data_IF_320286448758
#
_entry.id   IF_320286448758
#
_cell.length_a   1.000
_cell.length_b   1.000
_cell.length_c   1.000
_cell.angle_alpha   90.00
_cell.angle_beta   90.00
_cell.angle_gamma   90.00
#
_symmetry.space_group_name_H-M   'P 1'
#
loop_
_entity.id
_entity.type
_entity.pdbx_description
1 polymer ?
#
# COMPACT_ATOMS: atom_id res chain seq x y z
N UNK A 1 -10.42 -17.86 -17.55
CA UNK A 1 -10.85 -16.48 -16.83
C UNK A 1 -11.54 -16.78 -15.67
N UNK A 2 -11.22 -16.88 -14.65
CA UNK A 2 -11.63 -17.03 -12.90
C UNK A 2 -11.56 -16.06 -12.19
N UNK A 3 -12.58 -15.15 -12.12
CA UNK A 3 -12.38 -13.56 -11.41
C UNK A 3 -13.42 -13.37 -10.61
N UNK A 4 -14.52 -14.10 -10.55
CA UNK A 4 -16.02 -13.91 -10.27
C UNK A 4 -16.48 -13.87 -8.52
N UNK A 5 -16.06 -14.90 -7.60
CA UNK A 5 -16.16 -14.93 -6.19
C UNK A 5 -15.70 -14.17 -5.32
N UNK A 6 -14.14 -13.92 -5.70
CA UNK A 6 -13.28 -13.00 -4.73
C UNK A 6 -13.37 -11.76 -4.10
N UNK A 7 -13.71 -11.04 -5.41
CA UNK A 7 -14.12 -9.66 -5.60
C UNK A 7 -14.96 -8.75 -4.98
N UNK A 8 -15.85 -9.58 -4.55
CA UNK A 8 -17.47 -8.52 -4.14
C UNK A 8 -17.40 -8.91 -2.52
N UNK A 9 -16.43 -10.26 -1.92
CA UNK A 9 -16.04 -10.15 -0.41
C UNK A 9 -15.56 -9.28 -0.45
N UNK A 10 -14.42 -9.20 -0.79
CA UNK A 10 -12.97 -7.68 -0.68
C UNK A 10 -14.08 -6.38 -0.59
N UNK A 11 -14.57 -5.82 -1.76
CA UNK A 11 -15.15 -5.05 -1.25
C UNK A 11 -16.49 -4.79 -0.26
N UNK A 12 -17.18 -5.63 -0.17
CA UNK A 12 -18.27 -5.58 0.85
C UNK A 12 -18.00 -5.74 2.27
N UNK A 13 -16.50 -5.89 3.08
CA UNK A 13 -15.75 -5.93 3.88
C UNK A 13 -14.76 -4.41 3.68
N UNK A 14 -14.30 -3.68 2.85
CA UNK A 14 -14.00 -2.47 2.62
C UNK A 14 -15.18 -1.42 3.35
N UNK A 15 -16.49 -2.06 2.69
CA UNK A 15 -17.73 -1.27 2.99
C UNK A 15 -18.30 -0.61 4.15
N UNK A 16 -18.31 -2.07 4.50
CA UNK A 16 -18.34 -2.24 6.31
C UNK A 16 -17.14 -1.40 6.86
N UNK A 17 -15.86 -1.68 7.01
CA UNK A 17 -14.60 -1.28 7.15
C UNK A 17 -15.03 0.38 7.67
N UNK A 18 -15.33 1.10 6.10
CA UNK A 18 -15.87 2.44 5.91
C UNK A 18 -16.76 2.62 7.48
N UNK A 19 -17.80 2.03 7.74
CA UNK A 19 -18.83 2.36 8.48
C UNK A 19 -18.16 2.69 10.28
N UNK A 20 -17.73 1.08 10.07
CA UNK A 20 -16.54 1.52 11.67
C UNK A 20 -15.57 2.39 12.02
N UNK A 21 -15.07 2.78 10.85
CA UNK A 21 -13.65 3.62 10.72
C UNK A 21 -14.46 5.14 11.47
N UNK A 22 -15.50 5.36 11.54
CA UNK A 22 -16.34 6.57 12.06
C UNK A 22 -15.54 6.74 13.41
N UNK A 23 -15.36 5.86 14.31
CA UNK A 23 -14.74 5.99 15.41
C UNK A 23 -13.33 6.06 15.46
N UNK A 24 -12.53 5.78 14.10
CA UNK A 24 -11.17 5.58 13.81
C UNK A 24 -10.48 5.95 12.64
N UNK A 25 -10.60 7.50 12.79
CA UNK A 25 -10.35 8.29 11.41
C UNK A 25 -9.22 7.66 10.94
N UNK A 26 -8.38 7.23 11.82
CA UNK A 26 -6.63 6.81 11.66
C UNK A 26 -6.96 5.42 10.54
N UNK A 27 -7.72 4.93 10.66
CA UNK A 27 -7.22 3.69 9.53
C UNK A 27 -8.34 3.96 8.26
N UNK A 28 -8.84 5.02 7.87
CA UNK A 28 -9.62 5.83 6.81
C UNK A 28 -8.21 5.54 5.53
N UNK A 29 -7.05 6.20 5.94
CA UNK A 29 -6.28 6.43 5.02
C UNK A 29 -5.47 5.06 4.50
N UNK A 30 -5.75 3.69 5.45
CA UNK A 30 -5.55 2.52 5.37
C UNK A 30 -6.47 1.68 4.54
N UNK A 31 -7.45 1.81 4.65
CA UNK A 31 -8.57 1.64 4.07
C UNK A 31 -8.87 2.13 2.27
N UNK A 32 -8.43 3.31 2.22
CA UNK A 32 -8.37 3.94 0.85
C UNK A 32 -6.87 3.59 0.33
N UNK A 33 -6.14 2.49 0.92
CA UNK A 33 -4.90 2.10 0.13
C UNK A 33 -5.51 0.49 0.04
N UNK A 34 -5.89 -0.32 0.65
CA UNK A 34 -6.56 -1.08 0.56
C UNK A 34 -7.18 -0.99 -0.47
N UNK A 35 -8.54 -0.43 -0.96
CA UNK A 35 -8.99 -0.27 -1.64
C UNK A 35 -8.59 0.09 -3.11
N UNK A 36 -7.31 1.17 -3.16
CA UNK A 36 -6.46 0.89 -4.08
C UNK A 36 -5.78 -0.59 -4.79
N UNK A 37 -4.97 -1.12 -3.70
CA UNK A 37 -5.06 -2.47 -4.51
C UNK A 37 -5.81 -2.85 -4.86
N UNK A 38 -6.93 -3.56 -4.54
CA UNK A 38 -8.38 -3.83 -4.86
C UNK A 38 -8.43 -3.59 -6.22
N UNK A 39 -8.77 -2.24 -6.73
CA UNK A 39 -9.01 -1.50 -7.89
C UNK A 39 -7.91 -2.42 -8.96
N UNK A 40 -6.49 -2.49 -8.07
CA UNK A 40 -5.36 -2.42 -8.76
C UNK A 40 -5.57 -4.07 -9.70
N UNK A 41 -6.16 -4.66 -9.16
CA UNK A 41 -6.04 -6.48 -8.95
C UNK A 41 -7.43 -6.47 -10.13
N UNK A 42 -8.10 -5.51 -10.36
CA UNK A 42 -9.59 -5.72 -11.35
C UNK A 42 -8.96 -4.88 -12.23
N UNK A 43 -7.65 -4.45 -12.87
CA UNK A 43 -7.09 -3.79 -13.86
C UNK A 43 -7.63 -2.37 -13.61
N UNK A 44 -8.37 -1.92 -12.67
CA UNK A 44 -9.09 -0.32 -12.87
C UNK A 44 -7.82 0.48 -12.62
N UNK A 45 -6.75 0.91 -13.72
CA UNK A 45 -5.45 1.63 -13.16
C UNK A 45 -6.06 3.14 -12.68
N UNK A 46 -6.54 3.63 -13.34
CA UNK A 46 -7.43 5.26 -13.12
C UNK A 46 -8.03 5.22 -11.76
N UNK A 47 -9.09 4.46 -11.45
CA UNK A 47 -9.47 3.89 -10.00
C UNK A 47 -8.84 3.75 -8.76
N UNK A 48 -7.53 2.73 -9.24
CA UNK A 48 -5.99 2.45 -8.23
C UNK A 48 -5.51 4.24 -8.23
N UNK A 49 -5.49 4.80 -8.93
CA UNK A 49 -4.30 5.92 -8.92
C UNK A 49 -4.99 6.97 -8.03
N UNK A 50 -6.10 7.19 -8.17
CA UNK A 50 -7.13 8.11 -7.66
C UNK A 50 -7.08 8.00 -5.94
N UNK A 51 -7.59 6.25 -5.80
CA UNK A 51 -7.33 6.01 -4.38
C UNK A 51 -6.49 6.45 -3.28
N UNK A 52 -5.09 6.05 -4.50
CA UNK A 52 -3.58 5.61 -3.37
C UNK A 52 -3.48 7.63 -3.68
N UNK A 53 -3.47 8.43 -4.07
CA UNK A 53 -3.89 9.83 -4.10
C UNK A 53 -4.22 10.45 -2.79
N UNK A 54 -5.73 9.63 -2.88
CA UNK A 54 -6.53 10.36 -1.63
C UNK A 54 -5.86 9.81 -0.23
N UNK A 55 -5.33 8.21 -0.15
CA UNK A 55 -4.60 8.20 0.82
C UNK A 55 -3.50 9.17 1.15
N UNK A 56 -2.60 9.39 0.31
CA UNK A 56 -1.71 10.05 0.84
C UNK A 56 -2.41 11.56 1.05
N UNK A 57 -2.92 11.98 0.29
CA UNK A 57 -3.52 13.53 0.64
C UNK A 57 -3.88 13.19 2.61
N UNK A 58 -4.82 12.24 2.63
CA UNK A 58 -5.65 12.05 3.85
C UNK A 58 -4.46 11.71 5.12
N UNK A 59 -3.74 10.67 4.46
CA UNK A 59 -2.01 10.59 5.82
C UNK A 59 -1.37 11.84 5.86
N UNK A 60 -0.81 12.44 4.93
CA UNK A 60 -0.38 13.64 4.90
C UNK A 60 -1.40 14.80 5.99
N UNK A 61 -2.08 15.21 6.03
CA UNK A 61 -3.15 15.60 7.03
C UNK A 61 -2.87 15.15 7.96
N UNK A 62 -2.75 13.96 8.21
CA UNK A 62 -3.11 13.59 9.94
C UNK A 62 -1.80 13.26 10.20
N UNK A 63 -0.58 13.22 9.78
CA UNK A 63 0.70 13.20 9.90
C UNK A 63 1.19 11.64 10.14
N UNK A 64 0.46 10.65 9.05
CA UNK A 64 0.68 9.19 8.97
C UNK A 64 1.86 9.45 8.21
N UNK A 65 3.11 9.66 8.23
CA UNK A 65 4.24 9.67 7.45
C UNK A 65 4.54 8.03 6.56
N UNK A 66 4.39 6.96 7.70
CA UNK A 66 4.65 5.59 6.83
C UNK A 66 3.60 5.19 6.15
N UNK A 67 2.33 5.83 6.04
CA UNK A 67 1.29 5.28 5.27
C UNK A 67 1.86 6.50 4.07
N UNK A 68 2.53 7.92 4.23
CA UNK A 68 2.60 8.78 2.69
C UNK A 68 3.80 7.80 2.12
N UNK A 69 4.33 7.27 2.57
CA UNK A 69 5.77 6.75 2.27
C UNK A 69 5.59 5.26 1.25
N UNK A 70 4.55 4.67 2.17
CA UNK A 70 4.20 3.46 1.63
C UNK A 70 3.32 3.74 0.13
N UNK A 71 2.52 4.19 0.35
CA UNK A 71 1.82 5.09 -0.74
C UNK A 71 1.84 5.35 -2.08
N UNK A 72 3.70 6.38 -1.93
CA UNK A 72 4.23 7.09 -2.88
C UNK A 72 4.74 5.69 -3.45
N UNK A 73 5.78 4.80 -2.57
CA UNK A 73 6.06 3.31 -3.13
C UNK A 73 5.69 2.60 -3.99
N UNK A 74 3.73 2.49 -3.33
CA UNK A 74 3.16 1.79 -4.60
C UNK A 74 2.65 2.47 -5.48
N UNK A 75 2.53 3.75 -6.01
CA UNK A 75 2.10 4.18 -6.98
C UNK A 75 3.78 4.46 -7.59
N UNK A 76 4.89 4.53 -7.57
CA UNK A 76 6.11 3.96 -8.61
C UNK A 76 5.62 2.38 -8.82
N UNK A 77 5.93 1.64 -7.30
CA UNK A 77 5.79 0.11 -8.05
C UNK A 77 4.53 -0.66 -9.48
N UNK A 78 3.55 0.11 -8.94
CA UNK A 78 2.40 -0.61 -9.71
C UNK A 78 2.11 0.30 -11.05
N UNK A 79 3.02 1.15 -11.31
CA UNK A 79 2.79 1.93 -12.36
C UNK A 79 3.88 2.75 -13.28
N UNK A 80 4.55 2.98 -12.53
CA UNK A 80 6.04 2.85 -13.59
C UNK A 80 6.37 1.75 -14.49
N UNK A 81 6.25 1.46 -15.67
CA UNK A 81 7.01 0.44 -15.85
C UNK A 81 8.52 0.64 -16.84
N UNK A 82 9.17 1.52 -16.03
CA UNK A 82 10.61 1.38 -15.56
C UNK A 82 10.21 0.16 -14.86
N UNK A 83 11.25 -0.90 -15.68
CA UNK A 83 12.15 -2.11 -15.00
C UNK A 83 13.09 -1.60 -14.42
N UNK A 84 12.81 -1.06 -13.00
CA UNK A 84 14.05 -0.95 -12.27
C UNK A 84 14.65 -2.34 -12.20
N UNK A 85 15.73 -2.06 -13.14
CA UNK A 85 16.49 -3.30 -12.85
C UNK A 85 17.01 -3.72 -11.43
N UNK A 86 16.31 -4.54 -11.30
CA UNK A 86 16.41 -4.96 -9.37
C UNK A 86 17.94 -4.79 -9.21
N UNK A 87 17.85 -3.92 -7.97
CA UNK A 87 19.11 -3.63 -7.92
C UNK A 87 19.13 -4.72 -6.93
N UNK A 88 19.94 -6.08 -7.40
CA UNK A 88 20.27 -6.99 -6.63
C UNK A 88 20.83 -6.90 -5.49
N UNK A 89 20.10 -7.32 -4.47
CA UNK A 89 20.80 -6.78 -2.94
C UNK A 89 22.10 -7.31 -3.06
N UNK A 90 23.13 -6.35 -2.61
CA UNK A 90 24.46 -6.96 -2.46
C UNK A 90 24.93 -7.20 -1.28
N UNK A 91 24.23 -8.06 -0.40
CA UNK A 91 24.65 -8.33 0.83
C UNK A 91 24.85 -7.55 1.27
N UNK A 92 25.73 -6.51 1.39
CA UNK A 92 25.99 -5.35 2.53
C UNK A 92 24.78 -4.56 3.39
N UNK A 93 24.58 -5.64 4.33
CA UNK A 93 23.89 -4.95 5.49
C UNK A 93 24.74 -3.52 5.65
N UNK A 94 23.69 -2.25 5.51
CA UNK A 94 23.96 -1.08 6.06
C UNK A 94 24.13 -0.77 7.69
N UNK A 95 24.21 -1.75 8.09
CA UNK A 95 24.34 -2.17 9.66
C UNK A 95 25.64 -2.63 9.73
N UNK A 96 26.60 -2.91 10.06
CA UNK A 96 27.67 -3.40 10.82
C UNK A 96 27.30 -4.52 12.10
N UNK A 97 26.81 -5.42 11.82
CA UNK A 97 26.81 -6.28 12.77
C UNK A 97 28.11 -6.31 13.66
N UNK A 98 28.50 -6.14 15.22
CA UNK A 98 29.20 -6.73 16.04
C UNK A 98 29.74 -8.05 15.81
N UNK A 99 31.48 -8.15 15.38
CA UNK A 99 31.59 -9.81 15.45
C UNK A 99 31.18 -10.34 16.66
N UNK A 100 30.82 -11.77 16.34
CA UNK A 100 30.94 -12.30 17.89
C UNK A 100 31.87 -12.96 18.22
N UNK A 101 32.14 -12.20 19.41
CA UNK A 101 33.00 -12.49 20.83
C UNK A 101 32.98 -14.11 20.57
N UNK A 102 34.15 -14.84 20.49
CA UNK A 102 34.45 -16.30 20.49
C UNK A 102 34.62 -16.49 22.12
N UNK A 103 34.02 -16.85 23.14
CA UNK A 103 34.36 -17.33 24.17
C UNK A 103 35.53 -19.14 23.81
#
# INVERSE_FOLDING_TARGET
MEGGAGGDVARSALKKLQGALNYYPLFDARRLHLLAYHNLLRGKKDKCKAKLRKCCSRSKRMGLWLEVEWANKNMKEWFNDEKEAEKGYQGTSMFALPKPTRD
#
